data_IF_512869816570
#
_entry.id   IF_512869816570
#
_cell.length_a   1.000
_cell.length_b   1.000
_cell.length_c   1.000
_cell.angle_alpha   90.00
_cell.angle_beta   90.00
_cell.angle_gamma   90.00
#
_symmetry.space_group_name_H-M   'P 1'
#
loop_
_entity.id
_entity.type
_entity.pdbx_description
1 polymer ?
#
# COMPACT_ATOMS: atom_id res chain seq x y z
N UNK A 1 -20.03 5.15 -6.72
CA UNK A 1 -19.64 5.88 -5.05
C UNK A 1 -18.21 5.93 -5.23
N UNK A 2 -18.21 6.88 -5.18
CA UNK A 2 -16.64 7.29 -5.48
C UNK A 2 -15.55 7.33 -4.11
N UNK A 3 -14.81 6.78 -3.93
CA UNK A 3 -13.81 6.87 -3.19
C UNK A 3 -13.00 7.65 -3.09
N UNK A 4 -13.57 8.97 -2.48
CA UNK A 4 -12.58 10.02 -2.23
C UNK A 4 -12.19 10.88 -1.00
N UNK A 5 -12.89 10.29 0.27
CA UNK A 5 -12.75 10.54 1.23
C UNK A 5 -11.79 10.40 1.57
N UNK A 6 -11.07 11.46 2.52
CA UNK A 6 -9.76 11.22 3.08
C UNK A 6 -9.18 9.48 3.94
N UNK A 7 -10.77 9.15 4.63
CA UNK A 7 -10.72 7.83 5.68
C UNK A 7 -10.82 6.58 4.97
N UNK A 8 -11.31 6.92 3.65
CA UNK A 8 -11.49 5.85 2.56
C UNK A 8 -10.39 5.53 1.80
N UNK A 9 -9.60 6.55 1.32
CA UNK A 9 -8.48 6.57 0.83
C UNK A 9 -7.51 5.63 1.89
N UNK A 10 -7.35 6.28 2.99
CA UNK A 10 -6.21 6.25 4.39
C UNK A 10 -6.54 4.44 4.17
N UNK A 11 -8.01 4.02 4.65
CA UNK A 11 -7.99 2.37 4.23
C UNK A 11 -7.74 1.62 3.61
N UNK A 12 -8.09 2.29 2.08
CA UNK A 12 -7.35 1.52 1.34
C UNK A 12 -5.83 1.53 1.27
N UNK A 13 -5.12 2.51 1.83
CA UNK A 13 -3.32 2.34 1.59
C UNK A 13 -3.26 1.28 2.43
N UNK A 14 -3.74 0.90 3.40
CA UNK A 14 -3.50 0.07 4.84
C UNK A 14 -3.81 -0.97 4.21
N UNK A 15 -5.09 -1.61 2.90
CA UNK A 15 -5.30 -2.74 3.43
C UNK A 15 -4.06 -3.20 1.63
N UNK A 16 -4.00 -2.23 1.04
CA UNK A 16 -3.41 -2.50 -0.45
C UNK A 16 -1.40 -2.88 0.98
N UNK A 17 -1.30 -2.16 1.61
CA UNK A 17 0.08 -2.45 2.44
C UNK A 17 -0.10 -3.92 2.78
N UNK A 18 -1.24 -4.55 3.40
CA UNK A 18 -0.97 -5.39 4.30
C UNK A 18 -0.87 -6.73 2.98
N UNK A 19 -2.17 -6.40 1.57
CA UNK A 19 -2.41 -7.41 1.14
C UNK A 19 -0.66 -7.71 0.05
N UNK A 20 0.06 -6.57 -0.05
CA UNK A 20 1.19 -6.81 -0.48
C UNK A 20 2.20 -7.77 0.41
N UNK A 21 2.36 -7.40 1.46
CA UNK A 21 2.85 -7.83 2.89
C UNK A 21 2.24 -9.75 2.78
N UNK A 22 1.69 -9.75 2.77
CA UNK A 22 0.65 -11.55 2.62
C UNK A 22 1.20 -11.75 1.60
N UNK A 23 1.28 -11.22 -0.27
CA UNK A 23 1.76 -11.60 -1.03
C UNK A 23 3.50 -11.96 -0.95
N UNK A 24 3.96 -10.95 -0.78
CA UNK A 24 5.67 -11.13 -0.16
C UNK A 24 5.99 -12.65 0.27
N UNK A 25 5.36 -12.54 1.41
CA UNK A 25 5.26 -13.83 2.20
C UNK A 25 5.07 -14.81 1.57
N UNK A 26 3.90 -14.98 0.83
CA UNK A 26 3.52 -16.24 0.50
C UNK A 26 4.29 -16.77 -0.91
N UNK A 27 5.06 -15.54 -1.46
CA UNK A 27 6.19 -15.78 -2.89
C UNK A 27 7.48 -15.80 -2.25
N UNK A 28 7.95 -15.54 -1.13
CA UNK A 28 9.70 -15.41 -0.69
C UNK A 28 9.68 -16.69 -1.24
N UNK A 29 9.52 -17.78 -1.62
CA UNK A 29 10.44 -19.11 -1.93
C UNK A 29 10.30 -19.42 -3.09
N UNK A 30 8.77 -19.27 -3.54
CA UNK A 30 8.35 -19.89 -4.84
C UNK A 30 8.87 -19.02 -5.90
N UNK A 31 8.68 -17.49 -5.78
CA UNK A 31 8.90 -16.60 -6.74
C UNK A 31 9.46 -14.94 -6.18
N UNK A 32 10.64 -15.07 -5.67
CA UNK A 32 11.70 -14.22 -5.38
C UNK A 32 11.36 -13.06 -5.91
N UNK A 33 11.48 -12.56 -7.37
CA UNK A 33 10.38 -11.31 -8.29
C UNK A 33 9.72 -10.44 -7.39
N UNK A 34 8.71 -11.59 -7.35
CA UNK A 34 7.39 -11.19 -6.85
C UNK A 34 7.48 -10.87 -5.60
N UNK A 35 8.16 -11.27 -4.81
CA UNK A 35 8.43 -11.02 -3.05
C UNK A 35 8.95 -9.48 -3.03
N UNK A 36 10.39 -9.37 -4.23
CA UNK A 36 10.82 -8.11 -4.74
C UNK A 36 10.19 -6.90 -4.80
N UNK A 37 8.76 -7.12 -5.75
CA UNK A 37 8.07 -6.23 -6.56
C UNK A 37 6.97 -5.95 -5.67
N UNK A 38 6.34 -7.10 -4.47
CA UNK A 38 5.28 -6.12 -4.04
C UNK A 38 6.03 -5.77 -2.64
N UNK A 39 7.33 -6.10 -2.29
CA UNK A 39 8.32 -5.23 -1.28
C UNK A 39 8.47 -3.60 -1.52
N UNK A 40 8.84 -3.32 -2.68
CA UNK A 40 8.51 -1.98 -3.61
C UNK A 40 7.72 -1.66 -3.50
N UNK A 41 6.29 -2.40 -3.78
CA UNK A 41 5.12 -1.76 -3.78
C UNK A 41 4.96 -0.81 -2.48
N UNK A 42 5.38 -1.74 -1.19
CA UNK A 42 4.66 -1.41 0.03
C UNK A 42 5.48 -0.07 0.16
N UNK A 43 6.68 0.09 -0.03
CA UNK A 43 7.85 1.52 0.00
C UNK A 43 7.08 2.57 -0.83
N UNK A 44 6.74 2.26 -2.11
CA UNK A 44 5.98 3.33 -3.09
C UNK A 44 4.20 3.94 -2.28
N UNK A 45 3.28 3.11 -1.59
CA UNK A 45 2.60 3.54 -0.80
C UNK A 45 3.12 4.57 0.37
N UNK A 46 3.91 3.64 1.01
CA UNK A 46 4.32 4.36 2.45
C UNK A 46 4.84 5.92 1.79
N UNK A 47 5.10 5.77 0.56
CA UNK A 47 5.92 7.58 0.01
C UNK A 47 4.97 8.05 -0.12
N UNK A 48 3.80 7.63 -0.76
CA UNK A 48 3.00 8.57 -1.10
C UNK A 48 2.00 8.73 -0.21
N UNK A 49 1.76 7.94 0.58
CA UNK A 49 1.06 8.21 1.81
C UNK A 49 1.62 9.68 2.78
N UNK A 50 3.03 9.52 2.62
CA UNK A 50 3.59 10.37 3.56
C UNK A 50 3.40 11.81 2.75
N UNK A 51 3.52 11.88 1.51
CA UNK A 51 3.91 13.04 0.43
C UNK A 51 2.51 13.67 0.76
N UNK A 52 1.42 12.93 0.72
CA UNK A 52 0.14 13.39 0.73
C UNK A 52 -0.52 13.24 1.99
N UNK A 53 0.11 13.48 3.09
CA UNK A 53 -0.65 13.67 4.41
C UNK A 53 -1.72 14.84 4.55
N UNK A 54 -1.70 15.51 4.42
CA UNK A 54 -3.06 16.70 4.28
C UNK A 54 -4.02 16.22 3.45
N UNK A 55 -3.63 15.46 2.31
CA UNK A 55 -4.71 14.89 1.51
C UNK A 55 -5.54 13.91 2.23
N UNK A 56 -4.49 13.01 2.96
CA UNK A 56 -5.24 12.10 3.75
C UNK A 56 -5.73 12.92 5.13
N UNK A 57 -5.41 14.10 5.64
CA UNK A 57 -5.63 14.25 6.74
C UNK A 57 -7.24 15.16 6.87
N UNK A 58 -7.50 15.27 5.60
CA UNK A 58 -8.71 15.93 5.24
C UNK A 58 -9.00 17.48 5.21
N UNK A 59 -7.96 18.50 5.18
CA UNK A 59 -7.69 19.67 5.21
C UNK A 59 -7.82 20.13 4.28
#
# INVERSE_FOLDING_TARGET
MSTTSPEAVKKLLENMQTDLRSLSMECKKKFPPVKEAAESGIVKIKTIAARNTDILAGE
#
